data_IF_947521282341
#
_entry.id   IF_947521282341
#
_cell.length_a   1.000
_cell.length_b   1.000
_cell.length_c   1.000
_cell.angle_alpha   90.00
_cell.angle_beta   90.00
_cell.angle_gamma   90.00
#
_symmetry.space_group_name_H-M   'P 1'
#
loop_
_entity.id
_entity.type
_entity.pdbx_description
1 polymer ?
#
# COMPACT_ATOMS: atom_id res chain seq x y z
N UNK A 1 27.96 -10.62 27.07
CA UNK A 1 27.69 -12.08 27.09
C UNK A 1 26.73 -12.63 25.87
N UNK A 2 27.43 -13.74 25.19
CA UNK A 2 27.12 -13.94 23.72
C UNK A 2 25.41 -14.43 24.63
N UNK A 3 24.98 -13.72 23.16
CA UNK A 3 23.44 -15.07 23.21
C UNK A 3 23.52 -16.26 22.32
N UNK A 4 22.92 -17.01 22.53
CA UNK A 4 22.91 -18.18 21.97
C UNK A 4 21.19 -18.47 21.25
N UNK A 5 21.54 -19.60 20.26
CA UNK A 5 20.50 -19.75 19.43
C UNK A 5 19.56 -20.25 20.23
N UNK A 6 17.90 -20.10 20.46
CA UNK A 6 16.93 -20.70 21.30
C UNK A 6 16.44 -19.98 22.70
N UNK A 7 17.62 -18.70 22.90
CA UNK A 7 17.59 -17.37 24.15
C UNK A 7 16.34 -17.10 23.83
N UNK A 8 14.87 -16.66 24.63
CA UNK A 8 14.37 -15.74 25.13
C UNK A 8 14.82 -14.51 25.37
N UNK A 9 14.15 -13.86 25.48
CA UNK A 9 14.38 -12.46 25.84
C UNK A 9 12.99 -12.08 26.34
N UNK A 10 13.19 -10.59 26.86
CA UNK A 10 11.94 -10.43 27.82
C UNK A 10 10.76 -10.28 26.76
N UNK A 11 10.86 -9.47 26.03
CA UNK A 11 9.91 -9.31 24.65
C UNK A 11 9.04 -10.17 24.40
N UNK A 12 10.13 -11.72 24.67
CA UNK A 12 8.99 -12.78 24.25
C UNK A 12 9.60 -12.81 22.54
N UNK A 13 10.41 -12.38 22.30
CA UNK A 13 11.14 -12.66 21.42
C UNK A 13 12.72 -14.08 21.26
N UNK A 14 12.85 -14.91 20.65
CA UNK A 14 13.51 -15.90 20.95
C UNK A 14 14.47 -15.99 19.42
N UNK A 15 16.05 -15.91 19.95
CA UNK A 15 17.14 -15.83 18.95
C UNK A 15 17.01 -17.36 18.21
N UNK A 16 16.38 -17.42 16.95
CA UNK A 16 16.26 -18.38 16.09
C UNK A 16 17.87 -18.92 15.37
N UNK A 17 18.53 -18.22 14.57
CA UNK A 17 19.66 -18.44 14.11
C UNK A 17 20.92 -17.36 13.82
N UNK A 18 21.78 -17.68 14.39
CA UNK A 18 23.26 -16.51 13.89
C UNK A 18 22.98 -16.56 13.00
N UNK A 19 23.95 -15.26 12.42
CA UNK A 19 24.62 -15.02 10.89
C UNK A 19 26.07 -15.68 11.42
N UNK A 20 26.64 -16.15 10.19
CA UNK A 20 28.06 -16.22 10.51
C UNK A 20 28.61 -14.94 10.15
N UNK A 21 29.65 -14.34 10.94
CA UNK A 21 30.45 -13.24 10.61
C UNK A 21 29.74 -11.91 10.98
N UNK A 22 28.43 -12.12 11.39
CA UNK A 22 27.83 -10.38 11.42
C UNK A 22 27.54 -10.79 13.00
N UNK A 23 28.01 -9.84 14.16
CA UNK A 23 27.88 -9.72 15.69
C UNK A 23 26.58 -9.51 16.07
N UNK A 24 25.79 -8.12 14.85
CA UNK A 24 25.17 -6.84 15.54
C UNK A 24 23.47 -7.27 15.06
N UNK A 25 23.79 -8.84 13.97
CA UNK A 25 22.29 -9.35 13.39
C UNK A 25 22.05 -10.56 13.45
N UNK A 26 21.05 -11.24 13.92
CA UNK A 26 20.77 -12.46 14.05
C UNK A 26 19.17 -12.38 13.32
N UNK A 27 18.42 -13.73 13.42
CA UNK A 27 17.46 -14.34 12.78
C UNK A 27 16.65 -14.15 14.33
N UNK A 28 15.65 -13.76 14.48
CA UNK A 28 14.84 -13.68 15.45
C UNK A 28 13.11 -14.23 15.33
N UNK A 29 12.50 -14.79 16.14
CA UNK A 29 11.50 -15.66 15.86
C UNK A 29 10.54 -15.17 17.14
N UNK A 30 8.87 -14.70 16.28
CA UNK A 30 8.44 -14.25 17.61
C UNK A 30 7.14 -15.24 18.09
N UNK A 31 7.08 -15.55 19.16
CA UNK A 31 6.49 -17.42 19.45
C UNK A 31 6.30 -18.01 18.19
N UNK A 32 5.03 -18.78 18.04
CA UNK A 32 5.14 -19.47 16.76
C UNK A 32 5.36 -19.24 15.44
N UNK A 33 5.32 -17.95 15.06
CA UNK A 33 5.44 -16.83 13.81
C UNK A 33 6.59 -16.24 12.97
N UNK A 34 6.63 -15.65 12.46
CA UNK A 34 7.43 -15.11 11.41
C UNK A 34 9.26 -15.13 12.02
N UNK A 35 9.81 -15.44 11.27
CA UNK A 35 11.12 -15.60 11.88
C UNK A 35 12.05 -14.20 10.83
N UNK A 36 12.37 -13.27 11.66
CA UNK A 36 13.15 -12.05 10.81
C UNK A 36 14.55 -11.34 11.20
N UNK A 37 14.84 -11.18 10.40
CA UNK A 37 16.87 -10.49 10.65
C UNK A 37 15.89 -9.11 11.65
N UNK A 38 16.54 -8.93 13.08
CA UNK A 38 16.89 -8.27 13.59
C UNK A 38 17.89 -7.81 14.05
N UNK A 39 18.42 -6.05 14.13
CA UNK A 39 19.62 -6.04 15.38
C UNK A 39 19.54 -6.57 16.82
N UNK A 40 20.74 -7.63 17.19
CA UNK A 40 20.33 -8.15 18.51
C UNK A 40 20.80 -7.15 20.08
N UNK A 41 21.41 -6.02 19.50
CA UNK A 41 20.92 -4.85 20.41
C UNK A 41 19.96 -4.42 20.82
N UNK A 42 19.08 -4.03 19.48
CA UNK A 42 17.57 -3.55 19.42
C UNK A 42 16.67 -4.51 20.29
N UNK A 43 16.59 -5.56 19.94
CA UNK A 43 16.47 -6.89 21.05
C UNK A 43 16.42 -6.89 22.77
N UNK A 44 17.99 -7.11 22.92
CA UNK A 44 18.30 -6.58 24.30
C UNK A 44 18.00 -5.43 25.23
N UNK A 45 18.33 -4.65 24.17
CA UNK A 45 17.90 -3.17 24.78
C UNK A 45 16.46 -3.05 25.19
N UNK A 46 15.35 -4.13 24.71
CA UNK A 46 14.02 -4.02 24.72
C UNK A 46 13.25 -2.93 23.46
N UNK A 47 13.92 -2.51 22.62
CA UNK A 47 13.54 -1.46 21.72
C UNK A 47 12.59 -2.36 20.71
N UNK A 48 13.17 -3.37 20.22
CA UNK A 48 12.50 -4.54 19.76
C UNK A 48 11.66 -5.28 20.55
N UNK A 49 10.19 -5.07 20.12
CA UNK A 49 9.77 -5.97 21.48
C UNK A 49 8.56 -7.15 20.55
N UNK A 50 8.35 -7.04 19.19
CA UNK A 50 7.53 -7.97 18.66
C UNK A 50 8.34 -7.98 17.19
N UNK A 51 7.66 -9.17 16.23
CA UNK A 51 8.58 -9.10 14.61
C UNK A 51 7.98 -8.39 13.79
N UNK A 52 7.14 -7.07 14.12
CA UNK A 52 7.04 -6.44 13.23
C UNK A 52 6.53 -6.60 12.05
N UNK A 53 5.74 -7.77 11.96
CA UNK A 53 5.06 -8.24 10.67
C UNK A 53 3.66 -7.91 11.00
N UNK A 54 3.27 -6.93 10.03
CA UNK A 54 1.97 -6.21 10.45
C UNK A 54 0.77 -6.95 10.59
N UNK A 55 0.56 -8.02 9.78
CA UNK A 55 -0.02 -9.12 9.61
C UNK A 55 -0.42 -10.01 10.98
N UNK A 56 0.70 -10.03 12.17
CA UNK A 56 1.13 -10.67 13.13
C UNK A 56 0.59 -10.10 14.70
N UNK A 57 1.13 -8.38 14.53
CA UNK A 57 1.10 -7.44 15.16
C UNK A 57 0.62 -6.37 14.54
N UNK A 58 -0.79 -6.17 14.35
CA UNK A 58 -1.59 -4.90 13.88
C UNK A 58 -1.65 -4.15 14.36
N UNK A 59 -0.62 -2.82 14.02
CA UNK A 59 -0.95 -1.66 15.01
C UNK A 59 -2.19 -1.07 14.87
N UNK A 60 -2.76 -0.79 16.12
CA UNK A 60 -4.21 -0.44 15.88
C UNK A 60 -4.11 1.62 15.68
N UNK A 61 -3.38 1.99 15.50
CA UNK A 61 -2.88 2.94 14.79
C UNK A 61 -3.49 3.17 13.27
N UNK A 62 -2.68 1.82 12.68
CA UNK A 62 -2.87 1.91 11.07
C UNK A 62 -4.31 1.17 10.53
N UNK A 63 -5.27 1.76 10.51
CA UNK A 63 -6.72 1.55 9.89
C UNK A 63 -6.25 0.36 9.32
N UNK A 64 -7.07 -0.97 9.19
CA UNK A 64 -7.02 -1.75 7.89
C UNK A 64 -7.55 -1.46 6.37
N UNK A 65 -7.92 -0.04 6.57
CA UNK A 65 -8.05 0.33 5.11
C UNK A 65 -7.18 1.81 5.26
N UNK A 66 -6.24 1.37 4.29
CA UNK A 66 -5.44 2.83 3.84
C UNK A 66 -5.54 4.04 3.66
N UNK A 67 -5.37 5.58 3.71
CA UNK A 67 -6.20 6.47 3.08
C UNK A 67 -5.84 6.50 2.30
N UNK A 68 -6.64 7.66 1.55
CA UNK A 68 -6.70 8.20 -0.20
C UNK A 68 -5.31 8.74 -0.60
N UNK A 69 -4.53 9.10 0.32
CA UNK A 69 -2.95 9.90 0.33
C UNK A 69 -2.13 8.70 0.30
N UNK A 70 -2.64 7.41 1.18
CA UNK A 70 -1.66 6.12 0.93
C UNK A 70 -1.67 5.61 -0.12
N UNK A 71 -2.98 5.43 -0.90
CA UNK A 71 -2.86 4.94 -2.08
C UNK A 71 -2.62 5.26 -3.50
N UNK A 72 -2.35 6.87 -3.27
CA UNK A 72 -2.15 7.97 -4.34
C UNK A 72 -0.24 7.55 -3.89
N UNK A 73 0.18 7.51 -3.08
CA UNK A 73 1.46 7.40 -3.22
C UNK A 73 2.17 6.18 -3.54
N UNK A 74 0.86 4.57 -3.06
CA UNK A 74 1.42 3.59 -3.64
C UNK A 74 1.27 3.14 -5.59
N UNK A 75 0.64 3.87 -5.85
CA UNK A 75 -0.01 4.12 -7.19
C UNK A 75 1.65 4.98 -7.95
N UNK A 76 1.49 6.01 -6.97
CA UNK A 76 3.24 6.64 -7.57
C UNK A 76 4.49 5.74 -7.64
N UNK A 77 4.66 5.09 -6.94
CA UNK A 77 6.07 4.49 -6.04
C UNK A 77 5.68 3.11 -7.17
N UNK A 78 4.69 2.69 -7.75
CA UNK A 78 4.56 1.61 -8.67
C UNK A 78 4.75 2.19 -9.64
N UNK A 79 3.79 2.98 -10.68
CA UNK A 79 4.34 3.74 -11.93
C UNK A 79 4.84 4.71 -12.21
N UNK A 80 5.40 5.63 -11.15
CA UNK A 80 6.15 7.12 -11.54
C UNK A 80 5.23 8.10 -11.22
N UNK A 81 5.44 9.45 -11.02
CA UNK A 81 4.54 10.47 -11.51
C UNK A 81 3.24 10.47 -12.33
N UNK A 82 2.28 10.74 -12.18
CA UNK A 82 1.37 10.80 -13.37
C UNK A 82 1.96 11.86 -15.06
N UNK A 83 2.79 12.75 -14.43
CA UNK A 83 3.31 13.32 -15.61
C UNK A 83 4.13 12.80 -16.59
N UNK A 84 4.40 11.60 -15.81
CA UNK A 84 5.63 11.04 -17.22
C UNK A 84 4.32 10.08 -17.43
N UNK A 85 3.03 10.10 -17.93
CA UNK A 85 2.36 9.01 -18.16
C UNK A 85 0.90 9.88 -19.74
N UNK A 86 0.68 8.92 -20.20
CA UNK A 86 -0.33 9.71 -20.97
C UNK A 86 -1.77 9.59 -20.20
N UNK A 87 -2.44 10.57 -20.70
CA UNK A 87 -3.98 10.97 -19.81
C UNK A 87 -5.07 9.76 -20.77
N UNK A 88 -4.97 9.14 -19.75
CA UNK A 88 -6.15 7.53 -19.58
C UNK A 88 -7.27 8.34 -21.14
N UNK A 89 -7.26 9.56 -20.64
CA UNK A 89 -8.92 9.69 -21.75
C UNK A 89 -8.37 9.96 -23.20
N UNK A 90 -7.40 11.49 -23.28
CA UNK A 90 -7.11 12.16 -23.99
C UNK A 90 -6.14 11.71 -25.10
N UNK A 91 -5.26 11.04 -24.05
CA UNK A 91 -3.86 10.25 -24.89
C UNK A 91 -2.95 11.94 -24.64
N UNK A 92 -3.23 13.18 -24.28
CA UNK A 92 -2.13 14.47 -23.90
C UNK A 92 -1.71 14.02 -22.53
N UNK A 93 -0.22 14.51 -22.33
CA UNK A 93 0.56 14.42 -21.15
C UNK A 93 -0.90 14.35 -19.62
N UNK A 94 -0.59 13.56 -18.61
CA UNK A 94 -1.61 13.72 -17.89
C UNK A 94 -0.83 14.59 -16.59
N UNK A 95 -1.46 15.18 -15.48
CA UNK A 95 -1.33 15.99 -14.20
C UNK A 95 -0.96 15.00 -12.91
N UNK A 96 -2.14 14.49 -12.87
CA UNK A 96 -2.52 13.19 -11.52
C UNK A 96 -2.85 12.12 -12.23
N UNK A 97 -3.46 11.53 -10.54
CA UNK A 97 -4.39 10.10 -10.78
C UNK A 97 -5.41 10.47 -10.15
N UNK A 98 -6.52 9.79 -11.04
CA UNK A 98 -8.25 9.61 -10.30
C UNK A 98 -8.46 8.64 -10.41
N UNK A 99 -9.16 8.33 -9.51
CA UNK A 99 -9.95 7.19 -9.67
C UNK A 99 -11.43 7.08 -9.93
N UNK A 100 -11.55 5.99 -11.19
CA UNK A 100 -11.73 5.33 -11.82
C UNK A 100 -13.47 4.99 -11.84
N UNK A 101 -13.81 4.68 -10.13
CA UNK A 101 -15.27 4.43 -9.87
C UNK A 101 -15.66 2.93 -10.45
N UNK A 102 -14.43 1.99 -10.23
CA UNK A 102 -14.76 0.85 -11.03
C UNK A 102 -15.16 -0.05 -9.59
N UNK A 103 -14.63 0.20 -8.56
CA UNK A 103 -14.19 -0.34 -7.64
C UNK A 103 -16.13 -0.75 -6.94
N UNK A 104 -16.21 -1.82 -6.79
CA UNK A 104 -17.23 -2.44 -6.56
C UNK A 104 -17.41 -2.39 -4.86
N UNK A 105 -16.51 -2.20 -3.88
CA UNK A 105 -16.83 -1.74 -2.20
C UNK A 105 -15.56 -0.45 -2.10
N UNK A 106 -16.42 1.09 -2.86
CA UNK A 106 -15.09 1.84 -2.64
C UNK A 106 -15.24 2.65 -1.31
N UNK A 107 -14.16 2.92 -0.49
CA UNK A 107 -14.05 3.58 0.82
C UNK A 107 -14.70 4.98 0.72
N UNK A 108 -14.65 5.62 1.85
CA UNK A 108 -14.96 6.68 1.80
C UNK A 108 -14.03 7.29 2.52
N UNK A 109 -13.25 8.76 2.23
CA UNK A 109 -12.81 9.95 2.69
C UNK A 109 -13.45 10.26 3.77
N UNK A 110 -13.00 10.29 5.33
CA UNK A 110 -13.93 10.72 6.03
C UNK A 110 -13.22 12.36 7.00
N UNK A 111 -12.54 12.01 6.85
CA UNK A 111 -11.58 13.52 7.34
C UNK A 111 -10.81 14.67 6.04
N UNK A 112 -10.02 15.59 6.58
CA UNK A 112 -9.34 16.14 5.76
C UNK A 112 -9.98 17.01 4.22
N UNK A 113 -9.24 17.41 3.95
CA UNK A 113 -9.82 18.69 2.33
C UNK A 113 -10.65 17.86 1.01
N UNK A 114 -10.19 16.38 1.57
CA UNK A 114 -11.06 15.06 0.23
C UNK A 114 -12.10 14.18 1.38
N UNK A 115 -12.56 14.96 2.27
CA UNK A 115 -14.01 14.08 3.05
C UNK A 115 -14.94 14.11 2.38
N UNK A 116 -15.50 13.05 2.75
CA UNK A 116 -16.42 12.65 1.73
C UNK A 116 -16.49 11.83 -0.04
N UNK A 117 -15.16 12.22 -0.38
CA UNK A 117 -14.58 11.93 -1.27
C UNK A 117 -14.75 10.02 -1.41
N UNK A 118 -15.47 9.63 -2.51
CA UNK A 118 -14.97 8.05 -2.95
C UNK A 118 -13.48 7.35 -3.00
N UNK A 119 -12.89 6.42 -2.63
CA UNK A 119 -11.54 6.15 -3.10
C UNK A 119 -11.70 4.43 -3.36
N UNK A 120 -10.90 3.54 -4.30
CA UNK A 120 -10.46 2.32 -4.05
C UNK A 120 -9.10 2.26 -2.72
N UNK A 121 -9.08 1.43 -2.21
CA UNK A 121 -7.81 1.15 -1.57
C UNK A 121 -6.86 0.47 -2.65
N UNK A 122 -7.18 -0.02 -3.58
CA UNK A 122 -6.35 -0.77 -4.86
C UNK A 122 -5.69 0.55 -6.03
N UNK A 123 -4.90 0.10 -5.55
CA UNK A 123 -3.78 1.41 -7.05
C UNK A 123 -4.63 1.26 -8.67
N UNK A 124 -4.69 -0.05 -8.68
CA UNK A 124 -5.25 -0.32 -9.96
C UNK A 124 -6.22 0.40 -10.47
N UNK A 125 -7.06 0.89 -9.69
CA UNK A 125 -8.51 1.75 -10.39
C UNK A 125 -8.28 2.90 -9.98
N UNK A 126 -7.10 3.51 -10.18
CA UNK A 126 -6.28 5.11 -10.29
C UNK A 126 -5.87 5.27 -11.69
N UNK A 127 -6.28 6.12 -12.86
CA UNK A 127 -5.87 6.21 -14.39
C UNK A 127 -5.11 7.74 -14.07
N UNK A 128 -3.75 7.73 -14.75
CA UNK A 128 -3.50 8.77 -14.93
C UNK A 128 -4.74 10.08 -16.07
N UNK A 129 -4.74 10.80 -15.92
CA UNK A 129 -5.66 11.79 -16.18
C UNK A 129 -4.71 13.50 -16.25
N UNK A 130 -5.04 14.21 -17.16
CA UNK A 130 -4.72 15.52 -17.72
C UNK A 130 -5.74 16.48 -16.73
N UNK A 131 -5.65 17.69 -16.29
CA UNK A 131 -6.49 18.42 -15.33
C UNK A 131 -7.53 18.83 -15.75
N UNK A 132 -7.34 18.93 -17.10
CA UNK A 132 -9.00 19.34 -18.05
C UNK A 132 -10.03 17.78 -18.10
N UNK A 133 -9.42 16.76 -18.25
CA UNK A 133 -10.07 15.68 -18.22
C UNK A 133 -10.63 15.42 -16.82
N UNK A 134 -9.45 15.38 -16.10
CA UNK A 134 -9.90 15.18 -14.84
C UNK A 134 -11.05 16.01 -14.03
N UNK A 135 -11.10 17.33 -13.94
CA UNK A 135 -12.39 18.07 -14.21
C UNK A 135 -13.42 17.30 -14.57
N UNK A 136 -13.67 17.45 -15.31
CA UNK A 136 -14.58 16.48 -15.94
C UNK A 136 -15.03 15.73 -15.61
N UNK A 137 -14.16 14.59 -15.28
CA UNK A 137 -14.85 13.17 -14.48
C UNK A 137 -14.88 13.76 -13.06
N UNK A 138 -14.48 14.32 -12.37
CA UNK A 138 -15.26 14.61 -11.20
C UNK A 138 -16.29 15.12 -11.10
N UNK A 139 -16.88 16.25 -11.69
CA UNK A 139 -18.18 16.98 -12.25
C UNK A 139 -19.10 16.10 -12.85
N UNK A 140 -18.78 15.12 -13.43
CA UNK A 140 -19.62 14.00 -13.99
C UNK A 140 -20.00 13.31 -12.36
N UNK A 141 -19.19 12.82 -11.72
CA UNK A 141 -19.31 12.39 -10.21
C UNK A 141 -21.06 13.43 -9.62
N UNK A 142 -21.32 14.68 -9.51
CA UNK A 142 -21.89 15.17 -8.90
C UNK A 142 -23.67 15.04 -9.66
N UNK A 143 -23.92 14.83 -10.97
CA UNK A 143 -25.11 14.05 -11.88
C UNK A 143 -25.68 13.00 -11.69
N UNK A 144 -24.61 12.13 -10.98
CA UNK A 144 -24.71 10.65 -10.91
C UNK A 144 -24.69 10.00 -9.68
N UNK A 145 -25.43 9.84 -8.88
CA UNK A 145 -25.90 9.18 -7.60
C UNK A 145 -26.40 8.03 -7.95
N UNK A 146 -25.42 6.78 -9.42
CA UNK A 146 -25.57 5.90 -10.02
C UNK A 146 -24.67 4.80 -9.28
N UNK A 147 -24.38 3.52 -10.16
CA UNK A 147 -23.26 3.00 -10.31
C UNK A 147 -22.18 3.51 -11.38
N UNK A 148 -21.61 3.91 -11.10
CA UNK A 148 -19.83 4.39 -11.37
C UNK A 148 -20.17 3.48 -12.80
N UNK A 149 -19.67 3.95 -14.20
CA UNK A 149 -18.83 3.34 -15.26
C UNK A 149 -19.16 1.38 -15.24
N UNK A 150 -19.45 0.78 -16.06
CA UNK A 150 -19.58 -0.34 -15.89
C UNK A 150 -18.40 -1.22 -15.63
N UNK A 151 -17.89 -2.11 -14.31
CA UNK A 151 -16.85 -3.09 -14.42
C UNK A 151 -15.92 -3.39 -16.11
N UNK A 152 -17.56 -3.63 -16.43
CA UNK A 152 -16.68 -4.22 -17.85
C UNK A 152 -15.39 -3.17 -18.59
N UNK A 153 -15.65 -2.05 -18.02
CA UNK A 153 -14.90 -0.69 -19.02
C UNK A 153 -13.87 -1.10 -18.04
N UNK A 154 -13.77 -0.81 -16.95
CA UNK A 154 -12.69 -1.04 -15.98
C UNK A 154 -11.91 -1.92 -16.15
N UNK A 155 -12.30 -3.12 -16.26
CA UNK A 155 -11.92 -4.75 -16.33
C UNK A 155 -11.00 -4.92 -17.34
N UNK A 156 -11.93 -4.03 -18.63
CA UNK A 156 -11.13 -4.08 -20.33
C UNK A 156 -9.98 -2.88 -20.11
N UNK A 157 -9.56 -2.17 -19.29
CA UNK A 157 -8.53 -1.31 -19.02
C UNK A 157 -7.28 -2.52 -18.46
N UNK A 158 -7.59 -3.03 -17.01
CA UNK A 158 -6.61 -4.03 -16.45
C UNK A 158 -6.20 -4.71 -17.17
N UNK A 159 -6.81 -5.57 -17.84
CA UNK A 159 -6.90 -6.28 -18.83
C UNK A 159 -5.76 -6.17 -19.84
N UNK A 160 -5.70 -4.70 -20.61
CA UNK A 160 -4.81 -4.13 -21.43
C UNK A 160 -3.43 -3.91 -20.91
N UNK A 161 -3.20 -3.08 -19.57
CA UNK A 161 -1.97 -3.33 -19.13
C UNK A 161 -1.41 -4.42 -18.27
N UNK A 162 -1.96 -5.28 -18.22
CA UNK A 162 -1.55 -6.64 -17.49
C UNK A 162 -0.53 -6.87 -18.52
N UNK A 163 -0.45 -6.82 -19.82
CA UNK A 163 0.42 -7.36 -20.43
C UNK A 163 2.00 -7.05 -20.48
N UNK A 164 2.04 -5.78 -20.34
CA UNK A 164 3.73 -4.62 -20.17
C UNK A 164 4.04 -5.40 -18.96
N UNK A 165 3.79 -6.22 -18.53
CA UNK A 165 5.15 -6.36 -16.90
C UNK A 165 5.78 -7.52 -17.43
N UNK A 166 5.39 -8.51 -18.31
CA UNK A 166 6.24 -9.74 -18.74
C UNK A 166 7.18 -10.28 -19.83
N UNK A 167 7.95 -8.53 -20.03
CA UNK A 167 8.91 -8.52 -21.47
C UNK A 167 10.17 -8.23 -20.74
#
# INVERSE_FOLDING_TARGET
MKHHEGKRFPSGLVLAKRIPGDSDRAWFQCGEHVVKLLHIRAVVDGKTVNCASRDHHPDPRCTSAPAYSTVHHRKRASEGPASERECWRCGGQADDYAYLHGDPSPLVQLDGKDAGMPYSADPEQLAPLCRSCHRVWDETKGRTAGPGISLAHVALWNASHAEEVAA
#
